data_IF_247740269553
#
_entry.id   IF_247740269553
#
_cell.length_a   1.000
_cell.length_b   1.000
_cell.length_c   1.000
_cell.angle_alpha   90.00
_cell.angle_beta   90.00
_cell.angle_gamma   90.00
#
_symmetry.space_group_name_H-M   'P 1'
#
loop_
_entity.id
_entity.type
_entity.pdbx_description
1 polymer ?
#
# COMPACT_ATOMS: atom_id res chain seq x y z
N UNK A 1 41.96 -10.77 19.85
CA UNK A 1 40.73 -11.10 19.16
C UNK A 1 40.79 -9.44 18.58
N UNK A 2 41.31 -9.40 17.82
CA UNK A 2 41.35 -8.15 16.29
C UNK A 2 40.02 -7.24 15.74
N UNK A 3 40.41 -6.08 16.67
CA UNK A 3 38.75 -5.43 16.44
C UNK A 3 38.72 -5.29 14.93
N UNK A 4 39.63 -5.05 14.13
CA UNK A 4 39.52 -5.30 12.33
C UNK A 4 38.78 -6.47 12.05
N UNK A 5 38.61 -8.13 13.11
CA UNK A 5 38.15 -8.97 12.21
C UNK A 5 36.38 -8.62 12.57
N UNK A 6 36.70 -8.33 13.74
CA UNK A 6 34.74 -8.05 14.30
C UNK A 6 34.16 -7.42 13.63
N UNK A 7 34.92 -6.47 12.74
CA UNK A 7 34.09 -5.44 11.76
C UNK A 7 33.87 -6.17 10.32
N UNK A 8 34.63 -6.95 10.09
CA UNK A 8 34.49 -7.79 9.06
C UNK A 8 33.77 -8.74 8.89
N UNK A 9 33.63 -9.23 10.23
CA UNK A 9 32.40 -10.17 10.20
C UNK A 9 31.40 -9.47 10.75
N UNK A 10 30.84 -8.33 11.04
CA UNK A 10 30.12 -7.38 11.17
C UNK A 10 29.37 -7.32 9.68
N UNK A 11 30.45 -6.63 9.07
CA UNK A 11 29.74 -6.36 7.63
C UNK A 11 29.75 -7.39 6.64
N UNK A 12 30.43 -8.31 7.16
CA UNK A 12 29.81 -10.23 6.59
C UNK A 12 28.52 -10.35 6.81
N UNK A 13 28.18 -10.31 7.80
CA UNK A 13 27.17 -10.77 8.80
C UNK A 13 25.69 -9.78 8.04
N UNK A 14 26.06 -8.65 7.43
CA UNK A 14 25.37 -7.48 7.00
C UNK A 14 25.67 -7.62 5.36
N UNK A 15 26.25 -8.08 4.22
CA UNK A 15 26.51 -8.83 3.49
C UNK A 15 25.81 -9.97 2.93
N UNK A 16 25.65 -10.48 3.90
CA UNK A 16 24.85 -12.24 3.90
C UNK A 16 23.48 -11.80 3.88
N UNK A 17 22.80 -10.61 4.30
CA UNK A 17 21.04 -10.20 4.23
C UNK A 17 20.81 -9.38 2.75
N UNK A 18 21.73 -9.82 1.88
CA UNK A 18 21.69 -8.98 0.37
C UNK A 18 20.80 -9.83 -1.05
N UNK A 19 20.06 -10.70 -0.05
CA UNK A 19 19.40 -11.85 -1.59
C UNK A 19 17.66 -12.06 -1.31
N UNK A 20 17.33 -10.70 -0.67
CA UNK A 20 15.92 -10.85 -0.79
C UNK A 20 15.17 -9.78 -1.53
N UNK A 21 15.21 -9.49 -2.56
CA UNK A 21 14.80 -8.52 -3.30
C UNK A 21 13.02 -8.58 -3.40
N UNK A 22 12.46 -7.69 -2.75
CA UNK A 22 11.00 -7.89 -2.92
C UNK A 22 10.21 -9.06 -2.26
N UNK A 23 10.32 -9.30 -0.54
CA UNK A 23 9.64 -10.11 -0.25
C UNK A 23 7.90 -10.18 -0.32
N UNK A 24 7.36 -10.84 -0.81
CA UNK A 24 6.24 -11.56 -0.83
C UNK A 24 5.63 -10.29 -2.05
N UNK A 25 6.18 -9.74 -3.09
CA UNK A 25 5.56 -8.92 -4.15
C UNK A 25 4.45 -9.56 -5.15
N UNK A 26 4.90 -11.05 -5.25
CA UNK A 26 4.34 -11.33 -5.94
C UNK A 26 2.10 -12.03 -5.52
N UNK A 27 2.76 -11.43 -3.69
CA UNK A 27 1.16 -11.52 -3.01
C UNK A 27 0.26 -9.98 -3.65
N UNK A 28 0.83 -9.11 -4.13
CA UNK A 28 0.53 -7.74 -4.28
C UNK A 28 0.22 -8.23 -6.16
N UNK A 29 0.53 -9.14 -6.74
CA UNK A 29 0.01 -9.29 -8.35
C UNK A 29 -1.45 -9.53 -8.56
N UNK A 30 -2.02 -9.15 -9.69
CA UNK A 30 -3.06 -9.33 -9.69
C UNK A 30 -3.77 -10.45 -10.12
N UNK A 31 -2.62 -11.45 -10.74
CA UNK A 31 -2.61 -12.86 -11.37
C UNK A 31 -2.52 -13.66 -9.97
N UNK A 32 -2.31 -13.01 -8.94
CA UNK A 32 -1.81 -14.34 -8.13
C UNK A 32 -3.25 -14.68 -7.55
N UNK A 33 -3.67 -16.22 -7.26
CA UNK A 33 -4.86 -16.84 -7.18
C UNK A 33 -5.83 -16.20 -7.80
N UNK A 34 -5.92 -15.87 -9.32
CA UNK A 34 -6.88 -15.10 -10.37
C UNK A 34 -7.72 -13.87 -9.14
N UNK A 35 -6.67 -12.78 -8.24
CA UNK A 35 -7.26 -11.87 -7.77
C UNK A 35 -8.28 -11.87 -6.61
N UNK A 36 -8.71 -13.34 -6.90
CA UNK A 36 -9.19 -13.62 -5.12
C UNK A 36 -9.29 -13.22 -4.30
N UNK A 37 -8.29 -12.88 -3.16
CA UNK A 37 -7.62 -12.68 -1.99
C UNK A 37 -7.88 -11.56 -2.27
N UNK A 38 -7.40 -10.35 -3.39
CA UNK A 38 -7.61 -9.06 -2.82
C UNK A 38 -9.05 -8.73 -3.18
N UNK A 39 -9.73 -9.78 -3.40
CA UNK A 39 -11.43 -9.05 -3.78
C UNK A 39 -11.68 -9.33 -2.52
N UNK A 40 -11.75 -10.24 -1.88
CA UNK A 40 -12.02 -10.96 -0.48
C UNK A 40 -11.82 -9.32 0.67
N UNK A 41 -10.53 -9.04 0.46
CA UNK A 41 -9.80 -8.36 1.14
C UNK A 41 -10.38 -6.35 0.92
N UNK A 42 -10.31 -6.32 -0.16
CA UNK A 42 -11.39 -4.92 -0.45
C UNK A 42 -12.80 -4.70 -0.27
N UNK A 43 -13.38 -6.05 -0.37
CA UNK A 43 -14.38 -6.33 -0.18
C UNK A 43 -15.16 -5.89 1.77
N UNK A 44 -14.75 -7.01 2.16
CA UNK A 44 -14.72 -6.47 3.99
C UNK A 44 -14.18 -5.37 4.23
N UNK A 45 -12.74 -4.94 3.94
CA UNK A 45 -12.62 -3.62 4.54
C UNK A 45 -12.73 -2.55 4.24
N UNK A 46 -13.56 -2.33 2.17
CA UNK A 46 -14.66 -1.87 1.95
C UNK A 46 -15.86 -1.28 2.23
N UNK A 47 -16.08 -2.42 2.98
CA UNK A 47 -17.72 -2.65 4.00
C UNK A 47 -17.52 -1.93 5.11
N UNK A 48 -16.55 -2.78 5.88
CA UNK A 48 -16.48 -1.86 7.23
C UNK A 48 -15.74 -0.44 6.94
N UNK A 49 -15.50 0.21 6.18
CA UNK A 49 -14.65 1.65 5.96
C UNK A 49 -16.47 2.26 5.85
N UNK A 50 -17.17 1.68 4.81
CA UNK A 50 -18.47 2.62 4.48
C UNK A 50 -19.14 2.96 5.72
N UNK A 51 -19.47 1.52 6.72
CA UNK A 51 -20.31 1.26 7.73
C UNK A 51 -19.47 2.45 8.81
N UNK A 52 -18.23 2.18 9.01
CA UNK A 52 -17.97 3.56 9.91
C UNK A 52 -17.95 5.08 9.36
N UNK A 53 -17.73 5.15 8.27
CA UNK A 53 -17.40 6.15 8.00
C UNK A 53 -18.77 6.86 7.65
N UNK A 54 -19.87 6.47 7.46
CA UNK A 54 -21.03 7.01 6.73
C UNK A 54 -22.26 6.30 7.90
N UNK A 55 -22.51 4.99 9.03
CA UNK A 55 -23.08 4.80 9.76
C UNK A 55 -22.66 5.37 11.04
N UNK A 56 -21.68 4.96 11.73
CA UNK A 56 -21.20 5.32 12.94
C UNK A 56 -19.98 6.57 13.20
N UNK A 57 -20.09 7.32 12.23
CA UNK A 57 -19.42 8.37 12.08
C UNK A 57 -20.41 9.53 11.68
N UNK A 58 -20.04 11.17 12.09
CA UNK A 58 -20.48 11.97 10.95
C UNK A 58 -19.12 12.44 10.17
N UNK A 59 -19.22 11.84 8.63
CA UNK A 59 -18.24 12.83 7.82
C UNK A 59 -19.06 13.18 7.01
N UNK A 60 -17.82 14.60 6.60
CA UNK A 60 -18.49 15.37 5.53
C UNK A 60 -17.40 15.76 4.47
N UNK A 61 -17.67 15.40 3.51
CA UNK A 61 -17.08 15.05 2.07
C UNK A 61 -17.61 16.50 1.09
N UNK A 62 -16.33 16.99 0.56
CA UNK A 62 -16.56 18.57 -0.02
C UNK A 62 -16.01 17.70 -1.35
N UNK A 63 -17.22 18.76 -2.67
CA UNK A 63 -16.28 18.19 -3.87
C UNK A 63 -16.26 16.67 -4.14
N UNK A 64 -16.75 15.78 -3.91
CA UNK A 64 -16.71 14.24 -4.20
C UNK A 64 -16.53 14.02 -5.42
N UNK A 65 -17.34 14.58 -6.28
CA UNK A 65 -17.55 14.60 -7.45
C UNK A 65 -16.30 14.36 -8.29
N UNK A 66 -15.60 15.64 -8.21
CA UNK A 66 -14.20 15.48 -8.75
C UNK A 66 -13.22 14.32 -8.64
N UNK A 67 -12.93 14.09 -7.26
CA UNK A 67 -12.65 12.57 -6.76
C UNK A 67 -13.36 11.71 -7.57
N UNK A 68 -14.64 10.90 -7.73
CA UNK A 68 -15.19 10.41 -8.24
C UNK A 68 -14.72 9.95 -9.97
N UNK A 69 -14.81 11.72 -10.39
CA UNK A 69 -14.57 11.53 -11.81
C UNK A 69 -13.07 11.36 -12.19
N UNK A 70 -12.31 11.82 -11.10
CA UNK A 70 -10.68 11.33 -11.77
C UNK A 70 -10.24 9.83 -11.44
N UNK A 71 -10.76 9.24 -10.21
CA UNK A 71 -11.06 7.56 -10.31
C UNK A 71 -11.42 6.79 -11.47
N UNK A 72 -12.48 7.25 -11.78
CA UNK A 72 -12.97 6.31 -12.35
C UNK A 72 -13.05 6.48 -14.31
N UNK A 73 -12.63 7.83 -14.53
CA UNK A 73 -12.78 8.19 -15.88
C UNK A 73 -11.30 8.69 -16.46
N UNK A 74 -10.08 8.18 -15.95
CA UNK A 74 -9.18 8.40 -16.01
C UNK A 74 -8.36 8.49 -17.25
N UNK A 75 -7.72 8.74 -18.36
CA UNK A 75 -7.21 8.24 -19.25
C UNK A 75 -5.89 7.17 -18.64
N UNK A 76 -6.31 5.86 -20.39
CA UNK A 76 -5.31 4.80 -19.78
C UNK A 76 -3.96 5.12 -19.56
N UNK A 77 -2.95 4.59 -18.64
CA UNK A 77 -1.82 5.07 -18.39
C UNK A 77 -1.30 6.28 -17.79
N UNK A 78 -2.50 6.78 -17.38
CA UNK A 78 -2.32 8.34 -16.48
C UNK A 78 -1.83 7.64 -14.73
N UNK A 79 -1.35 8.18 -14.18
CA UNK A 79 -1.49 8.07 -12.77
C UNK A 79 -2.18 9.05 -11.75
N UNK A 80 -2.47 8.69 -10.76
CA UNK A 80 -3.40 9.80 -9.72
C UNK A 80 -2.92 9.89 -8.63
N UNK A 81 -2.21 10.92 -8.37
CA UNK A 81 -1.09 11.12 -6.81
C UNK A 81 -2.70 11.69 -5.63
N UNK A 82 -2.83 11.15 -4.06
CA UNK A 82 -3.74 11.70 -3.64
C UNK A 82 -2.43 12.35 -2.50
N UNK A 83 -2.61 13.34 -1.84
CA UNK A 83 -1.75 14.21 -1.11
C UNK A 83 -2.70 14.37 0.28
N UNK A 84 -2.55 13.98 1.54
CA UNK A 84 -3.76 13.81 2.03
C UNK A 84 -2.49 14.25 3.73
N UNK A 85 -2.83 14.99 4.87
CA UNK A 85 -2.53 14.81 6.09
C UNK A 85 -2.92 13.30 6.69
N UNK A 86 -1.69 12.60 7.43
CA UNK A 86 -2.16 11.23 8.06
C UNK A 86 -1.94 12.04 9.21
N UNK A 87 -2.99 10.90 10.28
CA UNK A 87 -3.22 10.89 11.66
C UNK A 87 -3.18 9.53 11.95
N UNK A 88 -3.70 8.60 11.42
CA UNK A 88 -3.89 7.22 11.39
C UNK A 88 -3.82 6.04 10.87
N UNK A 89 -2.91 5.10 11.34
CA UNK A 89 -3.35 3.96 10.23
C UNK A 89 -5.08 3.58 9.73
N UNK A 90 -5.89 4.28 10.28
CA UNK A 90 -6.93 4.08 9.72
C UNK A 90 -7.34 5.33 8.42
N UNK A 91 -6.70 6.04 8.49
CA UNK A 91 -7.04 6.67 7.23
C UNK A 91 -7.11 6.19 6.10
N UNK A 92 -5.86 5.39 5.56
CA UNK A 92 -5.94 4.24 4.46
C UNK A 92 -7.42 3.82 4.09
N UNK A 93 -8.35 3.45 5.10
CA UNK A 93 -9.26 2.60 5.01
C UNK A 93 -10.43 3.50 4.94
N UNK A 94 -10.63 4.10 6.27
CA UNK A 94 -11.88 5.07 6.49
C UNK A 94 -11.75 6.33 5.55
N UNK A 95 -10.45 6.74 4.94
CA UNK A 95 -11.14 8.21 4.11
C UNK A 95 -11.79 8.16 2.99
N UNK A 96 -11.81 6.46 2.58
CA UNK A 96 -12.62 6.23 1.13
C UNK A 96 -13.79 5.62 1.56
N UNK A 97 -14.65 5.83 2.98
CA UNK A 97 -15.39 5.14 2.87
C UNK A 97 -16.68 5.81 2.67
N UNK A 98 -16.60 7.12 2.46
CA UNK A 98 -17.91 7.91 1.96
C UNK A 98 -18.76 7.36 1.33
N UNK A 99 -19.96 7.75 1.10
CA UNK A 99 -20.65 7.09 0.16
C UNK A 99 -20.84 7.38 -1.29
N UNK A 100 -21.09 6.43 -2.20
CA UNK A 100 -20.65 6.51 -3.36
C UNK A 100 -19.17 6.48 -4.40
N UNK A 101 -18.38 5.90 -3.15
CA UNK A 101 -16.49 5.82 -3.46
C UNK A 101 -17.11 4.23 -3.72
N UNK A 102 -16.10 3.80 -4.72
CA UNK A 102 -16.21 2.55 -4.94
C UNK A 102 -14.84 1.63 -3.60
N UNK A 103 -15.56 1.78 -2.64
CA UNK A 103 -14.00 1.39 -1.88
C UNK A 103 -13.78 -0.30 -1.88
N UNK A 104 -14.90 -0.76 -2.54
CA UNK A 104 -14.55 -2.55 -2.54
C UNK A 104 -14.40 -2.79 -3.60
N UNK A 105 -14.26 -1.74 -4.85
CA UNK A 105 -13.52 -2.14 -5.82
C UNK A 105 -12.28 -2.16 -5.61
N UNK A 106 -11.85 -3.65 -5.67
CA UNK A 106 -10.23 -3.99 -5.51
C UNK A 106 -9.05 -3.28 -6.47
N UNK A 107 -9.83 -2.94 -8.29
CA UNK A 107 -9.38 -2.40 -9.06
C UNK A 107 -8.83 -1.09 -9.48
N UNK A 108 -10.20 -0.39 -8.62
CA UNK A 108 -10.15 1.14 -8.25
C UNK A 108 -9.15 1.47 -6.93
N UNK A 109 -9.13 0.47 -6.16
CA UNK A 109 -7.93 0.67 -4.84
C UNK A 109 -6.80 0.86 -5.48
N UNK A 110 -6.53 2.17 -4.85
CA UNK A 110 -5.32 2.69 -4.81
C UNK A 110 -3.96 1.73 -4.26
N UNK A 111 -2.54 2.08 -4.80
CA UNK A 111 -1.66 1.88 -4.10
C UNK A 111 -1.15 2.88 -3.15
N UNK A 112 -0.54 2.08 -1.91
CA UNK A 112 -0.18 3.01 -0.67
C UNK A 112 1.26 2.34 -0.40
N UNK A 113 2.13 3.10 0.30
CA UNK A 113 3.04 2.99 0.79
C UNK A 113 3.28 3.35 2.53
N UNK A 114 3.21 1.93 2.93
CA UNK A 114 3.18 1.62 4.41
C UNK A 114 4.58 0.96 4.88
N UNK A 115 4.32 1.80 6.35
CA UNK A 115 5.86 1.78 6.90
C UNK A 115 6.09 0.14 7.53
N UNK A 116 7.34 -0.22 7.35
CA UNK A 116 8.00 -1.70 6.78
C UNK A 116 7.63 -2.38 8.65
N UNK A 117 7.84 -1.37 9.64
CA UNK A 117 8.32 -1.95 10.53
C UNK A 117 6.98 -2.02 11.37
N UNK A 118 5.85 -1.11 11.50
CA UNK A 118 4.45 -1.41 11.48
C UNK A 118 3.38 -2.08 10.96
N UNK A 119 3.75 -2.64 9.48
CA UNK A 119 2.50 -2.95 8.42
C UNK A 119 3.19 -4.91 8.24
N UNK A 120 4.71 -4.68 8.26
CA UNK A 120 5.47 -5.57 7.59
C UNK A 120 5.78 -6.51 9.16
N UNK A 121 5.61 -6.56 9.88
CA UNK A 121 6.39 -7.08 10.84
C UNK A 121 5.82 -8.71 10.77
N UNK A 122 5.68 -9.74 10.52
CA UNK A 122 5.19 -10.77 10.06
C UNK A 122 4.51 -11.53 9.31
N UNK A 123 4.62 -12.67 8.38
CA UNK A 123 4.26 -13.18 7.23
C UNK A 123 3.24 -13.12 6.88
N UNK A 124 2.12 -13.05 7.84
CA UNK A 124 0.82 -12.91 8.03
C UNK A 124 0.17 -11.52 7.46
N UNK A 125 0.84 -11.07 8.24
CA UNK A 125 0.17 -8.64 8.06
C UNK A 125 1.06 -8.86 6.68
N UNK A 126 2.28 -9.17 6.17
CA UNK A 126 2.74 -8.60 4.97
C UNK A 126 2.05 -9.12 3.75
N UNK A 127 1.40 -10.85 4.03
CA UNK A 127 0.64 -11.40 2.94
C UNK A 127 -0.83 -10.03 2.73
N UNK A 128 -1.11 -9.97 4.29
CA UNK A 128 -2.66 -8.95 3.90
C UNK A 128 -2.52 -7.57 3.39
N UNK A 129 -1.05 -7.06 4.01
CA UNK A 129 -1.06 -5.45 3.39
C UNK A 129 -0.47 -6.07 1.88
N UNK A 130 0.00 -6.77 1.34
CA UNK A 130 0.62 -6.97 0.20
C UNK A 130 -0.69 -6.92 -0.88
N UNK A 131 -1.63 -7.54 -0.49
CA UNK A 131 -2.94 -7.98 -1.04
C UNK A 131 -3.67 -6.50 -1.00
N UNK A 132 -3.43 -5.88 -0.32
CA UNK A 132 -4.22 -4.62 0.20
C UNK A 132 -3.49 -3.78 -0.91
N UNK A 133 -2.40 -3.83 -1.44
CA UNK A 133 -1.72 -3.07 -2.69
C UNK A 133 -0.93 -1.89 -1.60
N UNK A 134 -0.27 -2.42 -0.55
CA UNK A 134 0.65 -1.48 0.13
C UNK A 134 2.07 -2.08 0.21
N UNK A 135 3.01 -1.20 -0.34
CA UNK A 135 4.41 -1.06 -0.45
C UNK A 135 4.59 -0.95 0.43
N UNK A 136 5.62 -2.19 1.31
CA UNK A 136 6.77 -1.51 2.27
C UNK A 136 7.76 -0.93 1.90
N UNK A 137 7.70 0.53 3.33
CA UNK A 137 8.74 1.54 3.16
C UNK A 137 9.81 1.70 4.67
N UNK A 138 10.86 1.53 4.26
CA UNK A 138 11.83 1.96 5.43
C UNK A 138 11.64 3.57 6.46
N UNK A 139 11.21 3.73 6.87
CA UNK A 139 11.04 5.12 7.77
C UNK A 139 12.87 5.36 8.21
N UNK A 140 13.10 6.04 7.67
CA UNK A 140 14.64 7.26 7.72
C UNK A 140 15.68 6.37 6.93
N UNK A 141 15.36 5.43 6.08
CA UNK A 141 16.07 4.79 4.83
C UNK A 141 15.79 5.87 3.50
N UNK A 142 15.39 7.26 3.64
CA UNK A 142 15.77 8.18 2.88
C UNK A 142 14.91 8.12 1.12
N UNK A 143 14.60 8.42 0.31
CA UNK A 143 14.03 8.07 -0.89
C UNK A 143 14.48 7.09 -2.07
N UNK A 144 15.96 6.91 -1.88
CA UNK A 144 16.35 5.62 -2.71
C UNK A 144 16.22 4.18 -1.65
N UNK A 145 14.96 4.00 -1.77
CA UNK A 145 14.84 2.30 -1.26
C UNK A 145 14.58 1.55 -2.04
N UNK A 146 14.42 -0.14 -2.60
CA UNK A 146 13.93 -0.85 -3.40
C UNK A 146 12.97 -0.30 -3.46
N UNK A 147 11.87 -0.27 -2.82
CA UNK A 147 10.59 -0.80 -2.84
C UNK A 147 9.75 0.82 -3.37
N UNK A 148 10.48 1.90 -3.38
CA UNK A 148 10.42 3.45 -3.74
C UNK A 148 10.28 2.87 -5.51
N UNK A 149 11.28 2.30 -6.23
CA UNK A 149 11.14 1.62 -7.33
C UNK A 149 9.92 0.91 -8.37
N UNK A 150 9.54 0.23 -6.78
CA UNK A 150 7.84 -0.70 -7.17
C UNK A 150 6.91 0.35 -7.57
N UNK A 151 6.76 1.29 -6.74
CA UNK A 151 5.82 2.58 -6.69
C UNK A 151 6.07 3.32 -7.98
N UNK A 152 7.03 4.05 -8.09
CA UNK A 152 7.75 4.43 -9.92
C UNK A 152 7.31 3.62 -11.01
N UNK A 153 7.05 2.15 -10.93
CA UNK A 153 6.40 1.61 -12.04
C UNK A 153 5.36 1.20 -11.92
N UNK A 154 4.33 1.65 -10.46
CA UNK A 154 2.96 1.59 -10.74
C UNK A 154 2.53 3.22 -11.07
N UNK A 155 3.60 3.93 -10.81
CA UNK A 155 2.95 5.23 -11.43
C UNK A 155 3.41 5.25 -12.68
N UNK A 156 4.37 4.79 -13.65
CA UNK A 156 4.84 4.76 -15.10
C UNK A 156 3.72 3.91 -15.88
N UNK A 157 2.87 2.93 -15.14
CA UNK A 157 1.94 2.24 -16.34
C UNK A 157 1.03 2.66 -15.52
N UNK A 158 0.88 4.10 -14.88
CA UNK A 158 -0.62 4.34 -14.70
C UNK A 158 -1.62 3.68 -13.56
N UNK A 159 -1.03 2.81 -13.20
CA UNK A 159 -1.70 1.54 -12.07
C UNK A 159 -2.09 2.14 -10.00
N UNK A 160 -1.17 3.27 -10.41
CA UNK A 160 -1.33 4.48 -9.20
C UNK A 160 -2.81 4.73 -8.97
N UNK A 161 -3.21 4.85 -8.40
CA UNK A 161 -4.91 5.37 -8.44
C UNK A 161 -5.47 6.58 -7.67
#
# INVERSE_FOLDING_TARGET
>A
MDSTQLMEDEDEDHEHEHDHGRKMEWAGSETHLGGIPRKIAFMAIGSLSKLLASSLNSTSVQNPQTLLHLVRSRPPGVPLITVANHISVLDDPLIWGFPGFPSMDSNLGRWVLAAKDICFTNNFSSYFFRIGKCIPITRGGGIYQEHMNEALEKLDTGAWN
#
